data_IF_561470758974
#
_entry.id   IF_561470758974
#
_cell.length_a   1.000
_cell.length_b   1.000
_cell.length_c   1.000
_cell.angle_alpha   90.00
_cell.angle_beta   90.00
_cell.angle_gamma   90.00
#
_symmetry.space_group_name_H-M   'P 1'
#
loop_
_entity.id
_entity.type
_entity.pdbx_description
1 polymer ?
#
# COMPACT_ATOMS: atom_id res chain seq x y z
N UNK A 1 39.96 -56.93 16.10
CA UNK A 1 40.01 -56.72 17.70
C UNK A 1 38.47 -56.66 17.82
N UNK A 2 37.97 -57.58 18.53
CA UNK A 2 37.66 -58.52 20.08
C UNK A 2 37.62 -57.29 20.65
N UNK A 3 36.42 -57.22 21.73
CA UNK A 3 35.57 -57.93 22.37
C UNK A 3 34.49 -56.91 23.13
N UNK A 4 33.21 -57.50 23.42
CA UNK A 4 32.52 -57.40 24.36
C UNK A 4 32.20 -56.50 25.69
N UNK A 5 30.95 -56.22 26.10
CA UNK A 5 30.14 -56.99 26.90
C UNK A 5 28.53 -56.31 26.91
N UNK A 6 27.80 -57.02 26.85
CA UNK A 6 26.45 -57.78 27.18
C UNK A 6 26.13 -57.08 28.45
N UNK A 7 24.60 -57.01 28.18
CA UNK A 7 23.31 -57.04 29.24
C UNK A 7 21.89 -57.13 28.85
N UNK A 8 21.95 -58.52 29.34
CA UNK A 8 20.33 -59.33 29.09
C UNK A 8 19.01 -58.01 29.79
N UNK A 9 17.94 -58.72 29.31
CA UNK A 9 17.05 -58.97 29.67
C UNK A 9 15.65 -59.32 28.95
N UNK A 10 15.06 -60.62 28.73
CA UNK A 10 14.14 -61.39 28.16
C UNK A 10 12.61 -60.85 28.73
N UNK A 11 11.72 -60.75 27.63
CA UNK A 11 10.56 -61.30 28.32
C UNK A 11 9.62 -62.03 27.47
N UNK A 12 10.15 -63.37 27.21
CA UNK A 12 8.99 -64.23 27.02
C UNK A 12 7.46 -63.88 26.98
N UNK A 13 6.44 -63.54 25.85
CA UNK A 13 4.77 -63.67 26.05
C UNK A 13 4.46 -65.30 25.04
N UNK A 14 4.14 -66.10 26.58
CA UNK A 14 3.44 -67.13 26.27
C UNK A 14 2.14 -66.77 25.56
N UNK A 15 1.98 -67.87 24.47
CA UNK A 15 0.87 -68.26 23.80
C UNK A 15 -0.28 -68.69 24.86
N UNK A 16 -1.35 -68.26 25.46
CA UNK A 16 -2.32 -68.98 25.93
C UNK A 16 -3.54 -69.77 25.14
N UNK A 17 -4.11 -70.88 25.51
CA UNK A 17 -4.95 -71.17 24.64
C UNK A 17 -6.07 -71.18 24.51
N UNK A 18 -7.14 -71.24 23.70
CA UNK A 18 -8.31 -70.75 23.56
C UNK A 18 -9.12 -71.95 24.13
N UNK A 19 -9.85 -71.65 25.04
CA UNK A 19 -11.46 -71.86 25.54
C UNK A 19 -12.07 -71.79 24.64
N UNK A 20 -12.72 -72.94 23.88
CA UNK A 20 -14.07 -72.86 23.16
C UNK A 20 -14.98 -72.70 24.13
N UNK A 21 -15.73 -71.60 24.52
CA UNK A 21 -17.40 -71.94 25.27
C UNK A 21 -18.20 -72.33 24.41
N UNK A 22 -18.60 -73.53 24.69
CA UNK A 22 -20.19 -74.12 24.13
C UNK A 22 -21.19 -73.24 25.17
N UNK A 23 -22.21 -72.41 24.69
CA UNK A 23 -23.53 -72.16 25.50
C UNK A 23 -24.32 -73.16 25.75
N UNK A 24 -24.95 -72.84 26.84
CA UNK A 24 -26.13 -74.53 26.99
C UNK A 24 -27.00 -74.11 26.04
N UNK A 25 -27.97 -75.29 25.98
CA UNK A 25 -29.23 -75.34 24.84
C UNK A 25 -30.67 -74.32 25.22
N UNK A 26 -30.68 -73.55 24.85
CA UNK A 26 -31.99 -72.73 25.13
C UNK A 26 -32.84 -73.70 24.99
N UNK A 27 -34.17 -73.43 25.25
CA UNK A 27 -35.21 -74.21 25.40
C UNK A 27 -36.25 -73.92 24.03
N UNK A 28 -37.03 -74.89 23.53
CA UNK A 28 -37.89 -74.84 22.53
C UNK A 28 -38.57 -73.82 22.51
N UNK A 29 -38.61 -72.35 22.17
CA UNK A 29 -39.67 -71.35 21.81
C UNK A 29 -39.74 -71.72 20.59
N UNK A 30 -41.52 -72.11 20.43
CA UNK A 30 -42.32 -72.10 18.78
C UNK A 30 -42.23 -71.11 17.66
N UNK A 31 -42.04 -71.69 16.68
CA UNK A 31 -41.54 -70.65 15.51
C UNK A 31 -42.84 -69.76 15.24
N UNK A 32 -43.65 -69.89 16.53
CA UNK A 32 -44.89 -68.66 16.32
C UNK A 32 -44.54 -67.46 16.94
N UNK A 33 -43.47 -67.32 17.33
CA UNK A 33 -43.06 -66.14 18.52
C UNK A 33 -41.64 -65.25 17.63
N UNK A 34 -41.00 -65.74 16.55
CA UNK A 34 -40.14 -65.20 16.36
C UNK A 34 -40.45 -64.71 14.57
N UNK A 35 -41.86 -64.20 14.37
CA UNK A 35 -42.95 -63.80 13.35
C UNK A 35 -42.95 -62.37 13.99
N UNK A 36 -43.01 -62.51 15.17
CA UNK A 36 -43.89 -60.83 15.94
C UNK A 36 -42.70 -60.34 16.36
N UNK A 37 -41.16 -60.27 16.29
CA UNK A 37 -40.22 -60.12 16.97
C UNK A 37 -39.01 -59.30 15.41
N UNK A 38 -39.79 -59.01 14.65
CA UNK A 38 -39.62 -57.97 13.53
C UNK A 38 -39.92 -56.66 14.09
N UNK A 39 -39.53 -56.16 15.16
CA UNK A 39 -40.22 -54.93 15.77
C UNK A 39 -39.27 -53.83 14.81
N UNK A 40 -40.23 -53.22 14.04
CA UNK A 40 -39.96 -52.15 13.51
C UNK A 40 -38.73 -51.14 13.92
N UNK A 41 -37.45 -51.12 14.15
CA UNK A 41 -36.57 -50.11 14.55
C UNK A 41 -37.13 -49.17 13.89
N UNK A 42 -37.55 -48.24 15.78
CA UNK A 42 -38.96 -46.80 15.05
C UNK A 42 -37.75 -45.65 14.57
N UNK A 43 -38.90 -46.07 13.43
CA UNK A 43 -38.25 -44.56 12.49
C UNK A 43 -37.83 -43.63 13.12
N UNK A 44 -36.27 -43.26 12.97
CA UNK A 44 -35.83 -41.83 13.19
C UNK A 44 -36.91 -40.46 13.45
N UNK A 45 -37.29 -40.28 14.53
CA UNK A 45 -38.29 -39.43 14.30
C UNK A 45 -38.58 -38.41 13.76
N UNK A 46 -39.03 -38.27 12.94
CA UNK A 46 -39.40 -37.26 11.10
C UNK A 46 -39.21 -35.66 11.94
N UNK A 47 -37.79 -35.35 11.87
CA UNK A 47 -37.32 -34.50 11.86
C UNK A 47 -37.82 -33.24 12.04
N UNK A 48 -38.49 -32.46 12.91
CA UNK A 48 -39.18 -31.74 12.38
C UNK A 48 -38.17 -30.62 11.31
N UNK A 49 -38.54 -30.09 10.34
CA UNK A 49 -37.71 -28.69 9.72
C UNK A 49 -37.33 -27.09 10.65
N UNK A 50 -36.64 -27.57 11.43
CA UNK A 50 -36.67 -26.35 12.23
C UNK A 50 -36.14 -25.19 11.43
N UNK A 51 -36.48 -23.73 11.88
CA UNK A 51 -36.57 -22.20 10.86
C UNK A 51 -34.62 -22.57 10.92
N UNK A 52 -33.68 -23.29 12.12
CA UNK A 52 -32.61 -22.83 12.46
C UNK A 52 -31.99 -24.24 11.61
N UNK A 53 -32.48 -25.32 11.21
CA UNK A 53 -31.78 -25.84 10.10
C UNK A 53 -32.42 -25.61 9.00
N UNK A 54 -33.09 -24.95 8.42
CA UNK A 54 -33.36 -24.26 7.29
C UNK A 54 -32.32 -23.08 6.98
N UNK A 55 -32.44 -22.05 8.16
CA UNK A 55 -31.42 -21.07 8.52
C UNK A 55 -30.03 -21.76 7.97
N UNK A 56 -29.55 -22.79 8.85
CA UNK A 56 -28.23 -23.05 8.43
C UNK A 56 -27.60 -23.98 6.98
N UNK A 57 -28.53 -24.64 6.54
CA UNK A 57 -28.68 -25.30 5.54
C UNK A 57 -28.64 -24.37 4.71
N UNK A 58 -29.39 -23.26 3.92
CA UNK A 58 -29.06 -21.68 3.15
C UNK A 58 -27.82 -21.47 3.36
N UNK A 59 -27.64 -20.98 4.65
CA UNK A 59 -26.15 -20.09 4.91
C UNK A 59 -25.40 -21.13 4.17
N UNK A 60 -24.89 -22.44 4.33
CA UNK A 60 -24.11 -23.26 4.19
C UNK A 60 -24.14 -23.39 2.62
N UNK A 61 -25.39 -23.80 2.20
CA UNK A 61 -25.91 -24.14 0.85
C UNK A 61 -25.20 -22.62 -0.01
N UNK A 62 -25.48 -21.52 0.19
CA UNK A 62 -24.91 -20.38 -0.32
C UNK A 62 -22.91 -20.11 -0.25
N UNK A 63 -22.82 -20.21 0.71
CA UNK A 63 -21.27 -20.62 0.89
C UNK A 63 -20.66 -21.26 -0.22
N UNK A 64 -21.30 -22.93 0.00
CA UNK A 64 -20.62 -23.66 -1.09
C UNK A 64 -20.90 -23.22 -2.40
N UNK A 65 -22.38 -22.82 -3.01
CA UNK A 65 -22.24 -22.32 -4.08
C UNK A 65 -21.48 -20.91 -4.86
N UNK A 66 -21.50 -19.96 -4.00
CA UNK A 66 -20.57 -18.83 -3.63
C UNK A 66 -19.16 -19.24 -3.95
N UNK A 67 -18.71 -20.47 -3.50
CA UNK A 67 -17.36 -20.63 -3.51
C UNK A 67 -16.86 -21.00 -4.48
N UNK A 68 -18.01 -22.10 -5.37
CA UNK A 68 -17.99 -22.68 -6.44
C UNK A 68 -18.05 -21.82 -7.41
N UNK A 69 -18.73 -20.82 -7.67
CA UNK A 69 -18.91 -20.07 -8.49
C UNK A 69 -17.50 -18.78 -8.68
N UNK A 70 -17.44 -18.57 -7.55
CA UNK A 70 -15.51 -18.12 -7.35
C UNK A 70 -15.12 -18.23 -8.15
N UNK A 71 -14.86 -20.23 -7.81
CA UNK A 71 -13.85 -21.18 -8.31
C UNK A 71 -14.04 -20.94 -9.70
N UNK A 72 -14.96 -20.86 -10.37
CA UNK A 72 -15.39 -20.87 -11.75
C UNK A 72 -15.11 -19.47 -12.44
N UNK A 73 -14.82 -18.27 -11.98
CA UNK A 73 -15.07 -16.92 -12.01
C UNK A 73 -13.20 -16.55 -12.87
N UNK A 74 -12.95 -16.00 -13.59
CA UNK A 74 -12.01 -15.53 -14.13
C UNK A 74 -11.23 -14.22 -13.08
N UNK A 75 -9.92 -13.95 -13.17
CA UNK A 75 -9.04 -13.03 -11.95
C UNK A 75 -9.92 -11.71 -12.07
N UNK A 76 -10.17 -11.48 -13.12
CA UNK A 76 -10.18 -10.02 -13.64
C UNK A 76 -12.07 -9.75 -12.74
N UNK A 77 -13.11 -10.39 -12.90
CA UNK A 77 -14.01 -10.29 -12.31
C UNK A 77 -14.18 -11.02 -11.03
N UNK A 78 -13.34 -11.55 -10.46
CA UNK A 78 -12.70 -11.50 -8.66
C UNK A 78 -12.30 -10.26 -8.33
N UNK A 79 -11.20 -9.68 -9.10
CA UNK A 79 -10.99 -8.59 -8.42
C UNK A 79 -11.87 -7.50 -8.28
N UNK A 80 -12.58 -7.37 -9.71
CA UNK A 80 -13.81 -6.13 -9.89
C UNK A 80 -14.87 -6.55 -8.39
N UNK A 81 -15.30 -7.78 -8.16
CA UNK A 81 -16.03 -7.50 -6.99
C UNK A 81 -14.79 -7.47 -5.50
N UNK A 82 -13.90 -7.53 -5.64
CA UNK A 82 -12.92 -7.33 -4.39
C UNK A 82 -13.08 -6.04 -4.16
N UNK A 83 -12.81 -4.91 -5.45
CA UNK A 83 -13.02 -3.44 -5.37
C UNK A 83 -14.26 -2.88 -4.67
N UNK A 84 -15.39 -3.73 -5.18
CA UNK A 84 -16.74 -3.17 -5.01
C UNK A 84 -16.88 -3.88 -3.77
N UNK A 85 -16.41 -4.85 -2.59
CA UNK A 85 -16.63 -5.12 -1.34
C UNK A 85 -15.98 -4.00 -0.78
N UNK A 86 -14.91 -3.48 -1.15
CA UNK A 86 -14.33 -2.39 -0.52
C UNK A 86 -14.88 -1.50 -0.80
N UNK A 87 -15.86 -0.92 -1.28
CA UNK A 87 -16.51 0.38 -0.94
C UNK A 87 -17.66 0.34 -0.06
N UNK A 88 -18.04 -0.98 0.30
CA UNK A 88 -19.27 -1.53 1.81
C UNK A 88 -18.01 -1.84 3.18
N UNK A 89 -17.20 -2.02 3.06
CA UNK A 89 -16.24 -2.12 4.00
C UNK A 89 -15.17 -1.01 4.47
N UNK A 90 -14.90 -0.28 3.59
CA UNK A 90 -14.06 1.28 3.95
C UNK A 90 -14.52 2.56 4.73
N UNK A 91 -16.12 2.42 4.73
CA UNK A 91 -16.58 3.41 5.72
C UNK A 91 -16.77 2.74 6.98
N UNK A 92 -16.31 1.52 7.26
CA UNK A 92 -16.26 1.10 8.69
C UNK A 92 -14.89 1.51 9.34
N UNK A 93 -13.90 1.83 8.51
CA UNK A 93 -13.00 2.31 8.94
C UNK A 93 -12.69 3.99 9.62
N UNK A 94 -13.85 4.18 9.63
CA UNK A 94 -14.06 5.74 10.05
C UNK A 94 -14.68 5.47 11.16
N UNK A 95 -15.33 4.77 12.05
CA UNK A 95 -15.79 4.07 13.31
C UNK A 95 -14.08 3.74 14.23
N UNK A 96 -12.92 3.77 13.83
CA UNK A 96 -11.83 3.32 14.12
C UNK A 96 -11.00 4.77 14.52
N UNK A 97 -10.09 5.13 15.46
CA UNK A 97 -9.01 5.72 15.66
C UNK A 97 -8.22 5.94 14.12
N UNK A 98 -8.15 7.04 13.77
CA UNK A 98 -7.32 7.40 12.24
C UNK A 98 -5.90 6.28 12.19
N UNK A 99 -5.42 6.61 13.50
CA UNK A 99 -3.75 6.10 13.51
C UNK A 99 -3.88 4.42 13.85
N UNK A 100 -4.86 3.50 14.22
CA UNK A 100 -4.94 2.78 14.28
C UNK A 100 -5.64 1.84 12.90
N UNK A 101 -6.61 2.76 12.52
CA UNK A 101 -7.46 2.56 11.50
C UNK A 101 -6.21 2.04 10.04
N UNK A 102 -5.14 3.22 10.31
CA UNK A 102 -4.05 3.00 9.54
C UNK A 102 -2.90 1.68 9.20
N UNK A 103 -2.80 1.83 10.82
CA UNK A 103 -2.00 0.42 10.57
C UNK A 103 -2.68 -0.82 10.63
N UNK A 104 -4.20 -0.63 10.73
CA UNK A 104 -4.62 -1.69 10.26
C UNK A 104 -4.73 -1.81 8.77
N UNK A 105 -5.06 -1.09 7.99
CA UNK A 105 -4.82 -1.02 6.48
C UNK A 105 -3.35 -1.40 5.69
N UNK A 106 -2.13 -1.34 6.47
CA UNK A 106 -0.75 -1.36 6.17
C UNK A 106 -0.91 -2.51 6.88
N UNK A 107 -0.92 -3.44 7.56
CA UNK A 107 -0.71 -4.44 8.34
C UNK A 107 -1.66 -5.26 7.12
N UNK A 108 -2.87 -4.96 6.55
CA UNK A 108 -4.04 -5.70 5.54
C UNK A 108 -2.95 -5.90 4.36
N UNK A 109 -2.67 -4.85 3.66
CA UNK A 109 -2.16 -4.78 2.67
C UNK A 109 -0.29 -5.63 2.94
N UNK A 110 -0.19 -5.20 3.67
CA UNK A 110 1.13 -6.10 3.62
C UNK A 110 1.69 -7.70 3.38
N UNK A 111 0.16 -8.34 3.93
CA UNK A 111 -0.30 -9.52 4.00
C UNK A 111 -0.90 -9.86 2.89
N UNK A 112 -1.17 -8.87 1.87
CA UNK A 112 -2.06 -9.02 0.81
C UNK A 112 -3.64 -9.40 1.24
N UNK A 113 -3.93 -9.06 2.15
CA UNK A 113 -5.48 -8.78 2.16
C UNK A 113 -6.56 -7.67 1.90
N UNK A 114 -5.90 -6.86 0.83
CA UNK A 114 -6.45 -5.94 -0.14
C UNK A 114 -6.79 -6.86 -1.35
N UNK A 115 -7.56 -6.23 -2.03
CA UNK A 115 -8.11 -5.85 -3.64
C UNK A 115 -6.99 -5.99 -3.85
N UNK A 116 -6.63 -6.69 -5.46
CA UNK A 116 -5.69 -7.02 -5.94
C UNK A 116 -6.28 -6.52 -7.61
N UNK A 117 -5.47 -5.65 -8.15
CA UNK A 117 -6.08 -5.14 -9.34
C UNK A 117 -5.36 -6.56 -10.77
N UNK A 118 -6.21 -6.99 -11.27
CA UNK A 118 -5.62 -7.89 -12.12
C UNK A 118 -5.86 -7.34 -13.28
N UNK A 119 -6.90 -6.44 -14.06
CA UNK A 119 -7.39 -5.83 -14.87
C UNK A 119 -6.01 -4.90 -15.37
N UNK A 120 -5.57 -4.88 -16.75
CA UNK A 120 -4.83 -4.35 -17.82
C UNK A 120 -4.68 -2.62 -17.56
N UNK A 121 -3.59 -1.33 -16.96
CA UNK A 121 -4.26 -0.26 -17.26
C UNK A 121 -4.11 -0.13 -19.05
N UNK A 122 -5.10 0.99 -19.01
CA UNK A 122 -5.64 1.23 -20.13
C UNK A 122 -4.28 2.23 -20.77
N UNK A 123 -3.88 1.46 -22.30
CA UNK A 123 -2.58 2.17 -22.60
C UNK A 123 -1.82 3.61 -22.94
N UNK A 124 -2.98 4.31 -22.67
CA UNK A 124 -3.61 5.84 -22.90
C UNK A 124 -2.91 6.81 -21.26
N UNK A 125 -2.91 5.59 -20.41
CA UNK A 125 -2.52 6.30 -19.22
C UNK A 125 -0.93 5.85 -19.13
N UNK A 126 -0.15 5.50 -19.87
CA UNK A 126 1.62 4.69 -19.61
C UNK A 126 1.80 6.35 -19.89
N UNK A 127 2.76 6.80 -18.78
CA UNK A 127 3.84 7.72 -19.01
C UNK A 127 5.34 6.93 -18.98
N UNK A 128 6.11 7.98 -19.81
CA UNK A 128 7.63 7.73 -19.89
C UNK A 128 7.85 8.93 -18.81
N UNK A 129 8.58 8.94 -17.87
CA UNK A 129 9.49 9.70 -17.41
C UNK A 129 11.17 9.67 -16.57
N UNK A 130 12.02 10.33 -16.92
CA UNK A 130 13.09 9.85 -16.04
C UNK A 130 13.53 8.75 -16.53
N UNK A 131 13.41 7.81 -18.54
CA UNK A 131 14.09 6.90 -18.78
C UNK A 131 13.43 5.88 -18.26
N UNK A 132 12.17 6.12 -17.32
CA UNK A 132 11.37 4.75 -16.65
C UNK A 132 9.53 4.87 -17.10
N UNK A 133 9.24 3.76 -17.07
CA UNK A 133 7.98 3.36 -17.62
C UNK A 133 6.93 3.40 -16.66
N UNK A 134 5.49 4.44 -16.20
CA UNK A 134 4.65 4.33 -15.44
C UNK A 134 3.65 3.26 -16.11
N UNK A 135 3.08 2.54 -15.82
CA UNK A 135 1.75 2.17 -16.14
C UNK A 135 0.78 2.53 -15.97
N UNK A 136 0.32 3.37 -15.30
CA UNK A 136 -0.37 4.65 -14.91
C UNK A 136 0.08 5.60 -14.23
N UNK A 137 -0.73 7.61 -14.22
CA UNK A 137 0.63 8.46 -13.61
C UNK A 137 -0.02 8.68 -12.30
N UNK A 138 -0.69 7.66 -11.58
CA UNK A 138 -1.34 7.70 -10.26
C UNK A 138 -0.75 6.74 -9.35
N UNK A 139 -0.08 8.10 -8.20
CA UNK A 139 0.67 7.31 -6.89
C UNK A 139 0.48 7.64 -5.46
N UNK A 140 0.68 6.22 -4.75
CA UNK A 140 0.34 6.74 -3.52
C UNK A 140 1.38 7.92 -2.50
N UNK A 141 0.95 8.58 -2.07
CA UNK A 141 2.23 9.76 -1.66
C UNK A 141 2.75 9.25 -0.05
N UNK A 142 4.22 10.15 0.03
CA UNK A 142 4.54 9.83 0.87
C UNK A 142 4.35 9.78 2.81
N UNK A 143 3.99 9.03 3.43
CA UNK A 143 3.79 9.12 4.94
C UNK A 143 2.75 7.49 4.76
N UNK A 144 2.29 6.99 3.74
CA UNK A 144 1.37 6.24 4.17
C UNK A 144 2.11 5.18 4.52
N UNK A 145 2.69 4.62 3.91
CA UNK A 145 3.62 3.16 4.43
C UNK A 145 5.24 4.06 4.32
N UNK A 146 5.42 4.77 5.80
CA UNK A 146 6.92 4.96 6.46
C UNK A 146 8.06 4.03 6.32
N UNK A 147 7.03 2.98 6.59
CA UNK A 147 8.71 1.88 6.99
C UNK A 147 8.89 0.61 5.71
N UNK A 148 7.99 0.93 4.89
CA UNK A 148 7.99 0.37 3.82
C UNK A 148 7.61 -1.70 4.09
N UNK A 149 6.61 -1.38 4.96
CA UNK A 149 5.71 -2.61 5.15
C UNK A 149 4.96 -3.20 4.21
N UNK A 150 4.49 -1.94 3.51
CA UNK A 150 3.42 -2.79 2.42
C UNK A 150 3.65 -2.61 0.97
N UNK A 151 4.44 -1.97 0.38
CA UNK A 151 4.95 -2.05 -0.92
C UNK A 151 4.38 -3.30 -2.13
N UNK A 152 4.35 -4.27 -1.82
CA UNK A 152 4.05 -5.30 -2.84
C UNK A 152 2.37 -4.86 -3.25
N UNK A 153 1.69 -5.24 -1.92
CA UNK A 153 0.54 -4.46 -1.50
C UNK A 153 -0.26 -3.85 -2.18
N UNK A 154 0.44 -2.14 -1.67
CA UNK A 154 -0.19 -1.15 -2.49
C UNK A 154 0.11 -0.90 -4.05
N UNK A 155 0.87 -1.40 -4.60
CA UNK A 155 1.25 -1.70 -6.03
C UNK A 155 0.43 -2.85 -6.43
N UNK A 156 -0.08 -3.48 -5.60
CA UNK A 156 -1.10 -5.12 -6.25
C UNK A 156 -2.30 -4.53 -5.88
N UNK A 157 -2.80 -3.08 -5.67
CA UNK A 157 -3.98 -2.69 -5.62
C UNK A 157 -3.89 -1.35 -6.67
N UNK A 158 -2.94 -1.50 -7.99
CA UNK A 158 -3.51 -0.44 -8.73
C UNK A 158 -2.50 0.39 -8.90
N UNK A 159 -1.70 0.95 -7.51
CA UNK A 159 -1.17 2.10 -7.96
C UNK A 159 0.19 2.21 -9.35
N UNK A 160 0.25 3.26 -10.18
CA UNK A 160 1.40 2.87 -11.41
C UNK A 160 2.60 3.05 -10.13
N UNK A 161 2.82 3.92 -9.25
CA UNK A 161 3.91 4.14 -8.32
C UNK A 161 3.60 3.90 -6.69
N UNK A 162 4.45 4.19 -5.95
CA UNK A 162 3.87 4.16 -4.39
C UNK A 162 5.42 4.84 -3.52
N UNK A 163 5.13 5.95 -2.71
CA UNK A 163 6.50 6.38 -2.27
C UNK A 163 6.63 6.25 -0.33
N UNK A 164 7.17 5.53 -0.07
CA UNK A 164 7.56 5.03 0.91
C UNK A 164 8.33 6.57 1.76
N UNK A 165 7.79 6.65 3.08
CA UNK A 165 8.61 7.15 4.31
C UNK A 165 7.64 8.35 4.40
N UNK A 166 8.36 9.24 4.83
CA UNK A 166 9.70 9.99 5.27
C UNK A 166 10.50 8.79 5.76
N UNK A 167 11.67 8.66 5.29
CA UNK A 167 12.23 7.49 6.25
C UNK A 167 14.19 8.23 6.61
N UNK A 168 13.69 8.42 8.46
CA UNK A 168 14.36 9.28 8.90
C UNK A 168 16.11 7.96 9.57
N UNK A 169 17.61 8.62 9.46
CA UNK A 169 18.42 8.19 9.26
C UNK A 169 18.21 7.07 10.92
N UNK A 170 17.86 7.35 12.44
CA UNK A 170 17.73 6.80 13.44
C UNK A 170 16.27 6.61 13.95
N UNK A 171 15.88 5.66 14.41
CA UNK A 171 14.27 5.37 15.03
C UNK A 171 14.05 6.50 15.75
N UNK A 172 12.30 7.09 14.95
CA UNK A 172 11.96 7.81 16.36
C UNK A 172 10.35 7.95 15.98
N UNK A 173 9.93 7.90 17.42
CA UNK A 173 8.74 7.59 18.15
C UNK A 173 7.80 9.03 16.69
N UNK A 174 8.18 9.85 16.60
CA UNK A 174 7.57 11.16 16.26
C UNK A 174 6.95 12.01 17.54
N UNK A 175 6.01 12.91 16.97
CA UNK A 175 5.17 13.98 17.97
C UNK A 175 3.78 13.11 18.77
N UNK A 176 4.01 13.90 20.10
CA UNK A 176 2.83 12.49 21.10
C UNK A 176 1.38 12.49 20.08
N UNK A 177 0.83 11.71 21.38
CA UNK A 177 -0.75 11.42 20.16
C UNK A 177 -1.85 11.35 21.12
N UNK A 178 -2.67 12.10 20.77
CA UNK A 178 -3.52 11.84 19.08
C UNK A 178 -2.56 13.18 18.47
N UNK A 179 -2.39 12.45 17.11
CA UNK A 179 -1.73 13.13 16.08
C UNK A 179 -2.59 13.01 14.65
N UNK A 180 -3.31 12.57 14.50
CA UNK A 180 -4.24 12.62 13.50
C UNK A 180 -5.55 12.56 13.58
N UNK A 181 -6.12 13.61 12.70
CA UNK A 181 -7.71 14.34 13.37
C UNK A 181 -8.03 14.02 11.43
N UNK A 182 -9.28 13.83 11.55
CA UNK A 182 -9.91 13.55 10.33
C UNK A 182 -11.78 14.69 10.31
N UNK A 183 -11.27 15.53 9.57
CA UNK A 183 -12.18 16.49 9.22
C UNK A 183 -13.46 15.61 7.93
N UNK A 184 -13.84 15.10 8.51
CA UNK A 184 -14.90 14.05 7.92
C UNK A 184 -15.70 14.40 6.25
N UNK A 185 -16.66 16.06 7.15
CA UNK A 185 -17.61 16.15 5.77
C UNK A 185 -16.75 17.07 4.72
N UNK A 186 -15.74 17.45 5.45
CA UNK A 186 -14.42 18.37 4.70
C UNK A 186 -13.59 17.86 3.51
N UNK A 187 -13.62 16.23 3.51
CA UNK A 187 -12.67 15.19 3.15
C UNK A 187 -11.47 15.24 3.64
N UNK A 188 -10.96 15.93 4.69
CA UNK A 188 -10.00 16.49 4.91
C UNK A 188 -9.09 15.84 6.16
N UNK A 189 -7.69 15.71 6.83
CA UNK A 189 -7.10 15.20 7.82
C UNK A 189 -6.04 16.23 8.14
N UNK A 190 -6.14 16.66 9.11
CA UNK A 190 -4.96 16.96 9.99
C UNK A 190 -4.13 16.34 11.08
N UNK A 191 -2.73 16.45 10.76
CA UNK A 191 -1.98 15.68 11.05
C UNK A 191 -0.80 16.45 11.59
N UNK A 192 -0.13 16.03 12.98
CA UNK A 192 1.16 16.16 13.74
C UNK A 192 2.07 15.21 13.76
N UNK A 193 2.40 14.23 12.87
CA UNK A 193 3.27 12.53 13.31
C UNK A 193 4.78 12.94 13.52
N UNK A 194 5.15 14.40 13.01
CA UNK A 194 7.04 14.65 13.18
C UNK A 194 7.91 13.66 13.10
N UNK A 195 7.41 12.68 11.55
CA UNK A 195 8.54 11.67 10.87
C UNK A 195 8.48 10.55 11.93
N UNK A 196 7.57 9.69 12.34
CA UNK A 196 7.52 8.83 13.05
C UNK A 196 7.92 7.46 12.10
N UNK A 197 9.19 7.21 12.11
CA UNK A 197 9.94 6.38 11.55
C UNK A 197 10.55 5.00 12.18
N UNK A 198 10.92 3.84 11.54
CA UNK A 198 11.94 2.93 12.16
C UNK A 198 12.95 2.91 12.14
N UNK A 199 13.59 3.92 11.39
CA UNK A 199 15.03 4.14 10.79
C UNK A 199 15.33 3.38 9.45
N UNK A 200 16.63 4.44 8.99
CA UNK A 200 16.86 4.18 7.45
C UNK A 200 17.32 1.98 7.56
N UNK A 201 17.73 1.73 8.92
CA UNK A 201 18.28 -0.03 8.73
C UNK A 201 17.04 -0.82 8.56
N UNK A 202 16.20 -0.77 9.43
CA UNK A 202 14.48 -0.99 9.68
C UNK A 202 13.82 -1.13 7.79
N UNK A 203 14.36 0.03 7.56
CA UNK A 203 13.47 0.15 5.88
C UNK A 203 14.04 -0.29 4.98
N UNK A 204 15.73 -0.54 5.19
CA UNK A 204 16.88 -1.00 4.27
C UNK A 204 16.67 -2.73 3.98
N UNK A 205 16.10 -3.32 5.14
CA UNK A 205 16.18 -4.77 5.56
C UNK A 205 14.63 -4.89 5.18
N UNK A 206 13.44 -4.21 5.09
CA UNK A 206 12.55 -4.65 4.37
C UNK A 206 12.78 -4.49 2.65
N UNK A 207 13.30 -2.92 1.96
CA UNK A 207 13.28 -3.22 0.79
C UNK A 207 14.66 -4.06 0.16
N UNK A 208 15.54 -4.76 1.25
CA UNK A 208 16.23 -5.29 0.45
C UNK A 208 15.47 -6.97 -0.02
N UNK A 209 14.41 -6.86 0.93
CA UNK A 209 13.72 -8.58 1.05
C UNK A 209 12.91 -8.41 0.02
N UNK A 210 12.19 -7.17 -0.07
CA UNK A 210 11.22 -6.73 -0.79
C UNK A 210 11.74 -6.43 -2.66
N UNK A 211 12.93 -6.07 -3.25
CA UNK A 211 13.77 -5.91 -4.18
C UNK A 211 14.22 -6.73 -4.71
N UNK A 212 14.98 -8.34 -3.61
CA UNK A 212 14.48 -9.09 -4.00
C UNK A 212 13.92 -10.31 -4.75
N UNK A 213 12.85 -10.42 -4.61
CA UNK A 213 11.77 -10.88 -4.81
C UNK A 213 11.36 -10.15 -6.29
N UNK A 214 11.21 -8.92 -6.70
CA UNK A 214 10.94 -7.78 -7.61
C UNK A 214 11.85 -8.27 -8.70
N UNK A 215 13.27 -8.40 -8.70
CA UNK A 215 14.47 -8.69 -9.74
C UNK A 215 14.23 -9.89 -9.92
N UNK A 216 13.93 -11.28 -8.73
CA UNK A 216 13.73 -12.60 -9.32
C UNK A 216 12.31 -12.94 -10.35
N UNK A 217 11.38 -11.69 -10.18
CA UNK A 217 10.21 -12.15 -10.93
C UNK A 217 10.36 -11.42 -12.27
N UNK A 218 11.29 -10.53 -12.67
CA UNK A 218 11.27 -9.79 -13.80
C UNK A 218 12.76 -10.39 -14.37
N UNK A 219 13.78 -11.15 -13.95
CA UNK A 219 14.45 -12.44 -14.36
C UNK A 219 13.87 -13.65 -15.06
N UNK A 220 12.64 -14.07 -15.02
CA UNK A 220 11.68 -15.01 -15.70
C UNK A 220 11.04 -14.29 -17.09
N UNK A 221 11.88 -14.87 -17.98
CA UNK A 221 11.25 -14.47 -19.70
C UNK A 221 9.80 -14.74 -19.61
N UNK A 222 8.85 -14.08 -20.27
CA UNK A 222 7.92 -14.71 -21.11
C UNK A 222 7.83 -15.85 -21.76
N UNK A 223 9.01 -15.91 -22.62
CA UNK A 223 9.01 -17.21 -23.47
C UNK A 223 8.97 -18.55 -22.46
N UNK A 224 9.91 -18.45 -21.18
CA UNK A 224 9.61 -19.41 -20.13
C UNK A 224 8.39 -20.56 -19.82
N UNK A 225 7.29 -19.57 -20.15
CA UNK A 225 6.06 -19.89 -19.74
C UNK A 225 5.19 -21.01 -21.21
N UNK A 226 5.66 -22.12 -21.07
CA UNK A 226 5.50 -23.15 -22.28
C UNK A 226 3.88 -23.39 -22.80
N UNK A 227 3.54 -23.41 -23.65
CA UNK A 227 2.64 -23.51 -23.99
C UNK A 227 1.70 -24.53 -23.90
N UNK A 228 1.21 -24.51 -22.95
CA UNK A 228 0.36 -25.34 -22.60
C UNK A 228 -1.09 -25.15 -20.93
N UNK A 229 -1.34 -24.09 -20.96
CA UNK A 229 -2.48 -23.46 -20.34
C UNK A 229 -2.56 -21.93 -20.31
N UNK A 230 -3.48 -21.60 -20.98
CA UNK A 230 -3.96 -19.70 -21.51
C UNK A 230 -4.83 -19.29 -20.30
N UNK A 231 -5.07 -20.27 -18.92
CA UNK A 231 -5.84 -20.04 -18.15
C UNK A 231 -5.33 -19.67 -16.94
N UNK A 232 -3.74 -19.82 -17.26
CA UNK A 232 -2.89 -19.53 -15.62
C UNK A 232 -1.86 -18.55 -15.95
N UNK A 233 -2.04 -17.22 -16.18
CA UNK A 233 -1.28 -16.28 -15.89
C UNK A 233 -0.74 -16.08 -14.89
N UNK A 234 1.02 -16.62 -14.59
CA UNK A 234 1.22 -16.47 -13.67
C UNK A 234 1.31 -14.75 -12.93
N UNK A 235 0.98 -14.72 -11.31
CA UNK A 235 0.62 -13.41 -10.96
C UNK A 235 1.61 -12.14 -11.02
N UNK A 236 1.10 -11.73 -12.21
CA UNK A 236 1.98 -10.68 -12.71
C UNK A 236 2.09 -9.83 -11.37
N UNK A 237 3.70 -9.45 -10.98
CA UNK A 237 4.17 -8.71 -9.84
C UNK A 237 3.60 -7.23 -10.12
N UNK A 238 2.93 -6.68 -9.46
CA UNK A 238 2.41 -5.51 -9.94
C UNK A 238 3.64 -4.38 -10.18
N UNK A 239 3.77 -4.24 -11.32
CA UNK A 239 5.06 -3.53 -12.29
C UNK A 239 5.37 -2.15 -12.21
N UNK A 240 5.07 -1.60 -10.79
CA UNK A 240 4.84 -0.18 -10.61
C UNK A 240 5.93 -0.16 -9.68
N UNK A 241 6.29 1.45 -9.69
CA UNK A 241 7.91 2.09 -9.38
C UNK A 241 8.09 2.24 -7.81
N UNK A 242 8.68 2.50 -7.23
CA UNK A 242 9.28 2.72 -6.11
C UNK A 242 9.95 3.93 -5.54
N UNK A 243 9.32 5.03 -5.23
CA UNK A 243 10.14 6.27 -4.49
C UNK A 243 10.20 5.80 -2.85
N UNK A 244 11.90 6.71 -2.91
CA UNK A 244 12.13 6.50 -1.43
C UNK A 244 12.39 8.05 -0.97
N UNK A 245 11.17 8.23 0.12
CA UNK A 245 11.37 9.98 0.48
C UNK A 245 12.25 9.45 1.84
N UNK A 246 12.91 10.55 1.69
CA UNK A 246 13.93 11.12 2.95
C UNK A 246 13.60 11.88 3.65
N UNK A 247 14.17 11.67 5.06
CA UNK A 247 14.01 12.71 5.67
C UNK A 247 15.01 13.18 7.29
N UNK A 248 14.83 14.16 7.97
CA UNK A 248 15.79 13.91 8.69
C UNK A 248 15.22 13.63 10.29
N UNK A 249 16.10 13.21 11.44
CA UNK A 249 15.87 13.27 12.37
C UNK A 249 15.41 14.85 12.86
N UNK A 250 14.78 14.48 13.92
CA UNK A 250 14.50 15.50 14.83
C UNK A 250 15.11 16.87 15.70
N UNK A 251 16.06 15.91 16.37
CA UNK A 251 17.47 16.44 16.52
C UNK A 251 18.93 16.85 16.02
N UNK A 252 18.68 15.99 15.03
CA UNK A 252 20.19 16.68 13.96
C UNK A 252 20.28 18.10 13.80
N UNK A 253 21.20 18.51 14.27
CA UNK A 253 21.83 20.10 13.67
C UNK A 253 21.84 19.66 12.26
N UNK A 254 23.06 19.00 11.46
CA UNK A 254 23.25 19.03 10.45
C UNK A 254 22.49 18.42 9.22
N UNK A 255 21.32 18.65 9.04
CA UNK A 255 20.13 18.15 8.09
C UNK A 255 20.39 17.53 6.83
N UNK A 256 21.67 18.25 6.10
CA UNK A 256 22.55 17.09 5.34
C UNK A 256 22.62 15.83 5.50
N UNK A 257 23.00 15.67 6.39
CA UNK A 257 24.03 14.53 6.85
C UNK A 257 23.22 13.30 6.72
N UNK A 258 21.91 13.81 7.31
CA UNK A 258 20.66 12.72 7.49
C UNK A 258 20.24 11.87 5.98
N UNK A 259 20.17 13.40 5.10
CA UNK A 259 19.78 13.14 3.27
C UNK A 259 20.79 12.06 3.07
N UNK A 260 22.24 12.43 3.11
CA UNK A 260 23.41 11.69 2.65
C UNK A 260 23.07 10.37 3.26
N UNK A 261 23.27 9.97 4.50
CA UNK A 261 22.79 8.48 4.33
C UNK A 261 22.11 8.46 4.28
N UNK A 262 21.09 8.72 4.25
CA UNK A 262 19.82 8.18 3.34
C UNK A 262 19.54 7.70 1.52
N UNK A 263 20.80 8.41 1.19
CA UNK A 263 20.88 7.93 -0.15
C UNK A 263 21.93 6.88 0.13
N UNK A 264 23.07 7.30 0.45
CA UNK A 264 24.13 5.56 0.66
C UNK A 264 23.22 4.49 0.94
N UNK A 265 22.24 4.50 1.98
CA UNK A 265 21.84 3.53 2.44
C UNK A 265 20.76 2.58 1.59
N UNK A 266 19.53 3.76 1.08
CA UNK A 266 18.56 3.16 0.68
C UNK A 266 18.38 3.55 -1.21
N UNK A 267 18.84 3.94 -1.63
CA UNK A 267 19.20 4.54 -3.22
C UNK A 267 19.08 3.10 -4.36
N UNK A 268 19.80 2.18 -3.66
CA UNK A 268 19.94 1.05 -4.65
C UNK A 268 18.88 0.39 -4.54
N UNK A 269 17.31 0.48 -3.57
CA UNK A 269 16.37 -0.14 -3.45
C UNK A 269 15.66 0.71 -4.29
N UNK A 270 15.92 2.15 -4.46
CA UNK A 270 14.61 2.81 -5.08
C UNK A 270 14.66 3.52 -6.83
N UNK A 271 13.76 3.59 -6.94
CA UNK A 271 13.32 4.01 -8.68
C UNK A 271 13.15 5.45 -8.81
N UNK A 272 13.03 6.39 -7.30
CA UNK A 272 13.17 7.42 -7.08
C UNK A 272 13.37 8.15 -5.79
N UNK A 273 14.38 8.79 -5.75
CA UNK A 273 14.24 9.71 -4.48
C UNK A 273 14.22 10.67 -3.89
N UNK A 274 13.53 11.07 -2.73
CA UNK A 274 12.92 12.06 -2.45
C UNK A 274 13.56 12.80 -1.28
N UNK A 275 14.04 14.51 -1.49
CA UNK A 275 14.15 15.07 -0.37
C UNK A 275 12.90 16.02 0.46
N UNK A 276 12.41 15.93 1.37
CA UNK A 276 11.72 16.20 2.13
C UNK A 276 11.96 17.15 2.84
N UNK A 277 11.66 18.81 2.82
CA UNK A 277 11.92 19.67 3.00
C UNK A 277 10.57 20.24 3.52
N UNK A 278 9.88 19.49 3.89
CA UNK A 278 8.38 20.74 3.58
C UNK A 278 7.56 19.98 4.68
N UNK A 279 7.74 18.83 5.38
CA UNK A 279 6.78 18.53 7.19
C UNK A 279 6.64 20.21 7.70
N UNK A 280 5.68 20.13 7.67
CA UNK A 280 5.43 21.10 9.13
C UNK A 280 5.26 20.84 10.29
N UNK A 281 5.57 19.37 10.73
CA UNK A 281 5.40 18.85 12.03
C UNK A 281 7.29 18.30 12.45
N UNK A 282 7.93 18.71 11.69
CA UNK A 282 9.39 18.91 12.03
C UNK A 282 9.88 20.48 12.23
N UNK A 283 9.99 20.84 13.71
CA UNK A 283 10.65 22.05 14.05
C UNK A 283 12.09 22.33 12.91
N UNK A 284 12.04 23.73 12.65
CA UNK A 284 13.11 24.49 11.52
C UNK A 284 12.95 23.57 10.02
N UNK A 285 12.45 22.41 9.87
CA UNK A 285 12.87 21.82 8.70
C UNK A 285 12.23 22.45 6.76
N UNK A 286 10.96 23.31 7.53
CA UNK A 286 10.84 24.55 6.30
C UNK A 286 11.73 25.18 5.76
N UNK A 287 12.79 26.07 6.86
CA UNK A 287 13.80 26.57 6.39
C UNK A 287 14.55 26.46 5.53
N UNK A 288 14.61 25.31 5.20
CA UNK A 288 15.35 24.62 3.75
C UNK A 288 15.17 24.83 2.92
N UNK A 289 14.08 25.27 2.45
CA UNK A 289 13.33 25.35 1.19
C UNK A 289 13.91 26.97 0.99
N UNK A 290 14.69 27.65 2.19
CA UNK A 290 14.99 29.29 1.34
C UNK A 290 16.03 29.01 0.10
N UNK A 291 16.30 29.99 -0.84
CA UNK A 291 17.24 29.69 -1.82
C UNK A 291 18.27 29.09 -1.45
N UNK A 292 19.58 29.34 -1.04
CA UNK A 292 20.53 28.79 0.02
C UNK A 292 20.73 27.92 0.67
N UNK A 293 19.75 27.34 1.71
CA UNK A 293 19.97 26.64 2.62
C UNK A 293 19.15 24.72 1.20
N UNK A 294 18.62 25.19 0.11
CA UNK A 294 18.08 24.29 -0.77
C UNK A 294 19.10 23.78 -1.43
N UNK A 295 19.84 25.18 -2.10
CA UNK A 295 20.79 25.19 -2.83
C UNK A 295 21.86 23.86 -2.43
N UNK A 296 22.67 24.07 -1.13
CA UNK A 296 23.44 23.92 -0.41
C UNK A 296 22.84 22.09 0.00
N UNK A 297 22.02 22.28 0.48
CA UNK A 297 21.45 20.70 0.65
C UNK A 297 21.29 19.74 -0.76
N UNK A 298 20.61 20.45 -1.88
CA UNK A 298 20.60 19.60 -3.02
C UNK A 298 21.84 19.34 -3.34
N UNK A 299 23.19 20.13 -3.47
CA UNK A 299 24.20 19.98 -3.95
C UNK A 299 24.61 18.49 -2.92
N UNK A 300 25.22 18.54 -1.94
CA UNK A 300 24.89 17.59 -1.04
C UNK A 300 24.35 16.23 -1.47
N UNK A 301 23.27 16.45 -1.45
CA UNK A 301 22.66 15.20 -2.11
C UNK A 301 22.85 14.59 -3.39
N UNK A 302 23.10 15.42 -4.40
CA UNK A 302 23.32 15.26 -5.87
C UNK A 302 24.76 14.52 -5.40
N UNK A 303 25.72 14.55 -4.72
CA UNK A 303 27.48 14.59 -4.63
C UNK A 303 27.14 13.28 -4.21
N UNK A 304 26.70 12.95 -2.92
CA UNK A 304 26.25 11.59 -1.99
C UNK A 304 25.59 10.50 -3.25
N UNK A 305 24.44 11.04 -3.93
CA UNK A 305 24.04 9.99 -5.55
C UNK A 305 25.12 9.77 -5.90
N UNK A 306 25.84 10.61 -6.60
CA UNK A 306 26.80 10.02 -7.70
C UNK A 306 28.32 9.58 -7.20
N UNK A 307 28.85 9.83 -6.26
CA UNK A 307 28.83 9.40 -5.42
C UNK A 307 29.14 7.74 -5.89
N UNK A 308 27.90 6.99 -5.51
CA UNK A 308 27.50 4.98 -5.96
C UNK A 308 27.53 4.86 -7.17
N UNK A 309 27.63 3.62 -7.19
CA UNK A 309 28.14 2.73 -8.46
C UNK A 309 26.86 2.60 -9.07
N UNK A 310 26.12 2.91 -10.01
CA UNK A 310 24.84 2.65 -10.70
C UNK A 310 25.57 1.73 -11.78
N UNK A 311 24.38 0.52 -12.50
CA UNK A 311 24.49 -0.08 -13.51
C UNK A 311 23.87 0.57 -14.69
N UNK A 312 23.54 0.36 -15.62
CA UNK A 312 23.25 0.61 -16.75
C UNK A 312 21.33 1.68 -16.99
N UNK A 313 20.95 1.40 -15.79
CA UNK A 313 19.70 2.82 -15.77
C UNK A 313 20.49 4.02 -15.22
N UNK A 314 21.49 4.22 -14.53
CA UNK A 314 22.11 5.23 -14.17
C UNK A 314 21.45 5.22 -13.00
N UNK A 315 21.90 6.64 -12.02
CA UNK A 315 21.34 7.06 -10.68
C UNK A 315 19.87 7.15 -10.45
N UNK A 316 19.36 6.84 -9.52
CA UNK A 316 17.98 7.15 -9.38
C UNK A 316 17.72 8.66 -9.30
N UNK A 317 16.26 9.30 -9.96
CA UNK A 317 16.23 10.71 -10.23
C UNK A 317 16.17 11.30 -9.23
N UNK A 318 16.72 12.51 -8.71
CA UNK A 318 16.17 12.60 -6.84
C UNK A 318 15.04 14.27 -7.59
N UNK A 319 14.25 13.98 -6.47
CA UNK A 319 12.76 15.04 -6.51
C UNK A 319 13.56 15.93 -5.42
N UNK A 320 12.77 16.94 -4.91
CA UNK A 320 12.48 17.53 -4.08
C UNK A 320 11.24 17.80 -3.81
N UNK A 321 10.42 17.36 -2.29
CA UNK A 321 8.87 17.49 -2.10
C UNK A 321 8.90 18.82 -1.74
N UNK A 322 8.22 20.12 -2.07
CA UNK A 322 8.42 21.18 -1.02
C UNK A 322 6.85 21.54 -0.52
N UNK A 323 6.52 23.07 0.12
CA UNK A 323 4.90 23.25 0.97
C UNK A 323 4.67 24.01 -0.15
N UNK A 324 3.25 24.13 0.20
CA UNK A 324 2.46 25.01 -0.43
C UNK A 324 2.24 26.28 0.27
N UNK A 325 2.50 26.23 1.55
CA UNK A 325 2.77 27.52 2.13
C UNK A 325 4.01 28.44 1.76
N UNK A 326 4.30 29.35 0.52
CA UNK A 326 5.31 29.82 0.16
C UNK A 326 4.62 30.85 -0.89
N UNK A 327 5.88 31.93 -0.32
CA UNK A 327 5.59 33.43 -1.15
C UNK A 327 6.00 33.10 -2.80
N UNK A 328 5.34 34.52 -3.21
CA UNK A 328 5.67 33.71 -4.98
C UNK A 328 7.22 33.81 -4.91
N UNK A 329 8.14 34.88 -4.33
CA UNK A 329 9.79 34.83 -4.01
C UNK A 329 10.46 33.63 -4.20
N UNK A 330 9.78 32.49 -3.04
CA UNK A 330 10.22 31.50 -2.59
C UNK A 330 9.78 30.56 -3.58
N UNK A 331 8.67 30.24 -4.41
CA UNK A 331 8.59 30.03 -5.35
C UNK A 331 9.39 30.02 -6.69
N UNK A 332 9.52 30.58 -6.63
CA UNK A 332 10.77 31.37 -7.82
C UNK A 332 12.02 30.94 -7.98
N UNK A 333 12.71 31.43 -6.31
CA UNK A 333 13.80 30.97 -5.71
C UNK A 333 14.11 29.45 -5.78
N UNK A 334 13.15 28.54 -5.20
CA UNK A 334 12.43 27.41 -5.41
C UNK A 334 13.28 26.89 -6.87
N UNK A 335 12.10 27.25 -7.68
CA UNK A 335 12.16 27.12 -9.66
C UNK A 335 13.85 26.99 -10.01
N UNK A 336 13.89 28.01 -9.54
CA UNK A 336 15.55 28.59 -9.83
C UNK A 336 16.57 27.75 -9.62
N UNK A 337 16.42 27.40 -8.36
CA UNK A 337 17.33 26.16 -7.58
C UNK A 337 17.17 25.03 -8.51
N UNK A 338 16.30 24.58 -8.52
CA UNK A 338 15.53 23.18 -9.21
C UNK A 338 16.56 23.01 -10.90
N UNK A 339 15.74 24.08 -11.84
CA UNK A 339 16.80 24.71 -13.01
C UNK A 339 18.60 24.78 -12.98
N UNK A 340 18.61 25.67 -11.85
CA UNK A 340 19.95 25.24 -11.73
C UNK A 340 21.24 24.28 -11.46
N UNK A 341 20.63 23.40 -10.37
CA UNK A 341 21.39 22.27 -10.13
C UNK A 341 20.34 20.97 -10.90
N UNK A 342 19.76 21.08 -12.11
CA UNK A 342 19.21 19.93 -12.50
C UNK A 342 18.48 19.17 -11.76
N UNK A 343 17.62 19.58 -10.87
CA UNK A 343 17.15 18.35 -9.60
C UNK A 343 15.75 17.44 -11.06
N UNK A 344 15.96 16.50 -10.71
CA UNK A 344 15.14 15.83 -11.67
C UNK A 344 13.65 15.19 -11.94
N UNK A 345 13.07 16.29 -10.75
CA UNK A 345 11.64 16.64 -10.45
C UNK A 345 11.30 17.15 -9.28
N UNK A 346 9.99 17.89 -9.05
CA UNK A 346 9.52 18.42 -7.59
C UNK A 346 8.37 17.51 -7.39
N UNK A 347 8.11 17.48 -6.22
CA UNK A 347 6.42 17.04 -5.74
C UNK A 347 5.82 18.11 -5.31
N UNK A 348 4.77 18.77 -5.69
CA UNK A 348 4.03 19.72 -5.54
C UNK A 348 2.36 19.14 -5.24
N UNK A 349 1.59 19.80 -3.69
CA UNK A 349 3.03 19.65 -2.37
C UNK A 349 2.30 18.40 -1.14
N UNK A 350 2.87 19.21 -0.55
CA UNK A 350 3.04 18.53 1.45
C UNK A 350 1.73 19.28 1.48
N UNK A 351 1.63 19.29 2.77
CA UNK A 351 0.51 19.23 3.75
C UNK A 351 0.69 20.99 3.91
N UNK A 352 -0.50 22.20 4.00
CA UNK A 352 -0.89 23.53 4.63
C UNK A 352 -1.13 23.54 5.97
N UNK A 353 -0.19 24.95 6.27
CA UNK A 353 -0.40 24.90 7.69
C UNK A 353 -1.72 26.06 7.86
N UNK A 354 -1.81 26.65 6.35
CA UNK A 354 -3.39 27.27 6.45
C UNK A 354 -4.50 27.22 7.28
N UNK A 355 -6.10 27.31 7.20
CA UNK A 355 -7.09 27.18 7.33
C UNK A 355 -8.02 27.65 7.06
N UNK A 356 -8.48 27.16 5.67
CA UNK A 356 -9.12 27.64 4.90
C UNK A 356 -10.36 28.07 5.10
N UNK A 357 -11.46 28.87 5.04
CA UNK A 357 -12.82 28.84 5.14
C UNK A 357 -13.71 27.88 5.26
N UNK A 358 -13.89 26.93 3.99
CA UNK A 358 -13.87 25.52 4.33
C UNK A 358 -14.01 24.44 5.48
N UNK A 359 -12.62 24.79 5.64
CA UNK A 359 -13.18 23.38 7.22
C UNK A 359 -13.34 24.69 8.79
N UNK A 360 -13.60 25.83 8.93
CA UNK A 360 -14.02 26.77 9.76
C UNK A 360 -15.36 26.22 10.53
N UNK A 361 -15.38 25.84 11.96
CA UNK A 361 -16.54 25.31 12.65
C UNK A 361 -16.25 23.72 12.62
N UNK A 362 -15.43 23.08 11.70
CA UNK A 362 -15.42 21.86 11.56
C UNK A 362 -14.69 21.04 12.89
N UNK A 363 -15.29 19.80 13.25
CA UNK A 363 -14.87 19.38 14.27
C UNK A 363 -13.15 19.01 13.71
N UNK A 364 -12.43 19.31 15.51
CA UNK A 364 -10.90 19.36 15.11
C UNK A 364 -9.76 20.51 13.83
N UNK A 365 -11.01 21.26 13.60
CA UNK A 365 -10.34 22.63 12.57
C UNK A 365 -9.44 23.47 13.04
N UNK A 366 -9.09 23.52 14.30
CA UNK A 366 -8.43 24.39 15.16
C UNK A 366 -6.67 23.50 15.46
N UNK A 367 -7.12 22.11 15.28
CA UNK A 367 -5.79 21.37 15.87
C UNK A 367 -4.30 21.71 15.07
N UNK A 368 -3.10 21.60 15.70
CA UNK A 368 -1.87 21.82 15.24
C UNK A 368 -1.26 20.45 14.20
N UNK A 369 -0.89 21.38 13.39
CA UNK A 369 -0.41 20.38 12.14
C UNK A 369 -0.75 20.70 10.59
N UNK A 370 -0.45 19.87 9.76
CA UNK A 370 -0.75 19.87 8.51
C UNK A 370 -2.30 19.29 7.91
N UNK A 371 -2.78 20.54 7.36
CA UNK A 371 -4.07 20.27 6.64
C UNK A 371 -3.82 19.49 5.39
N UNK A 372 -4.47 18.82 4.79
CA UNK A 372 -4.63 17.89 3.85
C UNK A 372 -5.95 17.52 3.51
N UNK A 373 -6.23 16.84 2.01
CA UNK A 373 -7.70 16.39 1.68
C UNK A 373 -8.34 17.76 0.69
N UNK A 374 -9.20 17.51 0.52
CA UNK A 374 -9.92 18.47 -0.77
C UNK A 374 -9.70 20.09 0.08
N UNK A 375 -9.60 20.73 0.98
CA UNK A 375 -9.50 22.02 1.44
C UNK A 375 -7.99 22.43 0.46
N UNK A 376 -7.18 21.50 0.51
CA UNK A 376 -5.97 21.70 0.05
C UNK A 376 -5.66 21.98 -1.67
N UNK A 377 -6.91 21.18 -1.96
CA UNK A 377 -6.66 21.01 -3.89
C UNK A 377 -6.34 22.58 -4.65
N UNK A 378 -7.09 23.51 -3.97
CA UNK A 378 -7.06 24.75 -4.71
C UNK A 378 -5.55 25.57 -4.66
N UNK A 379 -5.03 25.86 -3.29
CA UNK A 379 -3.97 26.62 -3.40
C UNK A 379 -2.69 25.47 -3.63
N UNK A 380 -2.51 23.44 -3.41
CA UNK A 380 -1.17 22.31 -4.13
C UNK A 380 -1.60 22.99 -5.80
N UNK A 381 -2.31 23.27 -6.41
CA UNK A 381 -2.74 23.14 -7.41
C UNK A 381 -2.43 24.82 -8.21
N UNK A 382 -2.57 25.40 -7.38
CA UNK A 382 -1.96 27.06 -7.82
C UNK A 382 -0.63 26.85 -8.14
N UNK A 383 0.47 26.44 -6.27
CA UNK A 383 1.84 26.38 -6.81
C UNK A 383 2.05 25.64 -7.22
N UNK A 384 1.27 24.46 -8.45
CA UNK A 384 1.79 23.45 -9.31
C UNK A 384 2.23 24.38 -10.47
N UNK A 385 0.61 25.16 -10.85
CA UNK A 385 1.32 25.72 -12.09
C UNK A 385 2.50 27.03 -12.38
N UNK A 386 2.32 27.21 -11.01
CA UNK A 386 3.71 28.70 -10.97
C UNK A 386 4.47 27.70 -10.62
N UNK A 387 5.05 26.73 -10.51
CA UNK A 387 6.56 26.49 -10.35
C UNK A 387 6.31 25.71 -11.84
N UNK A 388 5.50 25.30 -12.51
CA UNK A 388 5.26 24.78 -14.19
C UNK A 388 5.35 25.58 -15.00
N UNK A 389 4.93 26.85 -14.70
CA UNK A 389 5.43 28.34 -15.80
C UNK A 389 6.87 29.06 -14.97
N UNK A 390 7.40 28.47 -14.21
CA UNK A 390 8.69 29.01 -13.86
C UNK A 390 9.55 28.33 -14.35
N UNK A 391 9.61 26.60 -14.76
CA UNK A 391 10.68 25.92 -14.95
C UNK A 391 10.26 25.96 -16.56
N UNK A 392 8.94 26.44 -16.91
CA UNK A 392 8.65 26.52 -18.73
C UNK A 392 8.77 25.08 -18.96
N UNK A 393 8.34 24.23 -18.13
CA UNK A 393 8.11 22.59 -18.65
C UNK A 393 9.25 21.57 -18.57
N UNK A 394 10.58 21.95 -18.00
CA UNK A 394 11.82 21.57 -18.02
C UNK A 394 12.02 20.69 -17.52
N UNK A 395 11.31 20.31 -16.23
CA UNK A 395 11.51 20.07 -14.89
C UNK A 395 10.42 19.36 -14.57
N UNK A 396 10.29 17.65 -14.57
CA UNK A 396 9.18 17.26 -14.47
C UNK A 396 8.47 17.35 -12.90
N UNK A 397 7.02 17.32 -12.67
CA UNK A 397 6.53 17.59 -11.71
C UNK A 397 5.41 16.47 -11.46
N UNK A 398 5.52 16.07 -10.00
CA UNK A 398 4.64 15.18 -9.06
C UNK A 398 3.44 16.25 -8.31
N UNK A 399 2.29 16.19 -9.09
CA UNK A 399 0.66 17.39 -8.31
C UNK A 399 0.57 16.48 -6.99
N UNK A 400 0.41 17.15 -5.83
CA UNK A 400 -0.07 15.90 -4.81
C UNK A 400 -0.81 17.35 -4.16
N UNK A 401 -1.84 16.85 -3.51
CA UNK A 401 -3.04 17.56 -2.35
C UNK A 401 -3.69 17.52 -2.83
N UNK A 402 -4.96 17.18 -2.10
CA UNK A 402 -6.47 17.02 -2.47
C UNK A 402 -7.18 16.32 -3.50
N UNK A 403 -6.64 15.27 -3.94
CA UNK A 403 -6.69 14.50 -5.28
C UNK A 403 -7.96 13.54 -4.43
N UNK A 404 -8.79 13.30 -5.12
CA UNK A 404 -10.39 12.86 -4.69
C UNK A 404 -11.00 11.89 -6.12
N UNK A 405 -10.75 12.28 -6.84
CA UNK A 405 -11.69 12.27 -8.29
C UNK A 405 -10.59 12.05 -9.48
N UNK A 406 -11.22 11.86 -10.65
CA UNK A 406 -10.58 11.81 -12.24
C UNK A 406 -10.32 13.40 -12.68
N UNK A 407 -11.44 13.84 -11.95
CA UNK A 407 -11.08 15.36 -12.70
C UNK A 407 -10.15 15.73 -12.01
N UNK A 408 -9.69 15.77 -10.81
CA UNK A 408 -9.24 16.59 -9.86
C UNK A 408 -7.29 16.18 -10.25
N UNK A 409 -7.22 14.83 -10.38
CA UNK A 409 -5.79 13.98 -11.47
C UNK A 409 -5.96 15.15 -12.76
N UNK A 410 -6.74 15.18 -13.29
CA UNK A 410 -6.87 15.78 -14.57
C UNK A 410 -6.43 17.38 -14.68
N UNK A 411 -6.94 18.01 -13.81
CA UNK A 411 -7.01 18.95 -13.84
C UNK A 411 -5.56 19.43 -12.99
N UNK A 412 -4.60 18.71 -11.98
CA UNK A 412 -3.11 18.73 -11.83
C UNK A 412 -2.54 18.32 -12.92
N UNK A 413 -2.79 17.15 -13.83
CA UNK A 413 -2.25 17.43 -14.87
C UNK A 413 -2.35 18.35 -15.67
N UNK A 414 -3.11 19.06 -16.34
CA UNK A 414 -3.68 20.00 -17.48
C UNK A 414 -3.03 21.55 -16.40
N UNK A 415 -2.57 21.59 -14.93
CA UNK A 415 -1.48 22.36 -14.12
C UNK A 415 -0.11 22.36 -14.28
N UNK A 416 0.31 21.07 -15.16
CA UNK A 416 1.45 20.83 -15.47
C UNK A 416 2.33 19.49 -14.37
N UNK A 417 1.59 18.87 -14.05
CA UNK A 417 1.86 17.79 -13.74
C UNK A 417 2.00 16.53 -14.29
N UNK A 418 2.94 15.92 -14.30
CA UNK A 418 3.39 14.37 -15.38
C UNK A 418 2.81 13.04 -14.64
N UNK A 419 2.65 13.36 -13.19
CA UNK A 419 2.18 12.34 -12.15
C UNK A 419 1.45 12.66 -10.97
N UNK A 420 0.80 12.20 -10.54
CA UNK A 420 -0.42 12.80 -9.61
C UNK A 420 -0.13 11.70 -8.48
N UNK A 421 0.08 12.14 -7.01
CA UNK A 421 -0.18 11.45 -5.97
C UNK A 421 -1.13 11.49 -5.00
N UNK A 422 -1.66 10.50 -4.27
CA UNK A 422 -3.14 10.31 -3.66
C UNK A 422 -2.83 9.96 -1.96
N UNK A 423 -3.15 10.37 -0.64
CA UNK A 423 -3.38 10.08 0.23
C UNK A 423 -4.70 10.18 1.13
N UNK A 424 -5.34 11.41 1.51
CA UNK A 424 -6.51 11.48 2.02
C UNK A 424 -7.80 11.22 0.98
N UNK A 425 -7.47 11.22 -0.13
CA UNK A 425 -8.90 10.43 -0.96
C UNK A 425 -8.55 9.26 -0.68
N UNK A 426 -7.64 8.28 -0.84
CA UNK A 426 -7.69 7.11 -0.50
C UNK A 426 -7.78 6.35 1.14
N UNK A 427 -7.39 7.03 1.93
CA UNK A 427 -7.83 7.12 3.49
C UNK A 427 -9.22 7.33 3.19
N UNK A 428 -10.28 7.96 3.14
CA UNK A 428 -11.12 7.97 2.63
C UNK A 428 -12.70 7.10 1.76
N UNK A 429 -11.60 7.02 0.10
CA UNK A 429 -12.15 6.31 -0.21
C UNK A 429 -12.02 4.88 -0.03
N UNK A 430 -10.65 4.29 0.57
CA UNK A 430 -10.21 3.33 0.20
C UNK A 430 -9.86 2.65 -1.48
N UNK A 431 -9.52 1.34 -1.72
CA UNK A 431 -8.95 0.89 -2.27
C UNK A 431 -9.70 1.22 -4.19
N UNK A 432 -10.98 1.22 -4.19
CA UNK A 432 -11.88 1.37 -5.15
C UNK A 432 -11.80 2.72 -5.97
N UNK A 433 -11.10 3.89 -5.12
CA UNK A 433 -10.43 5.31 -5.55
C UNK A 433 -9.37 5.04 -7.41
N UNK A 434 -8.80 4.12 -6.90
CA UNK A 434 -7.88 4.31 -8.04
C UNK A 434 -8.08 3.74 -9.52
N UNK A 435 -8.96 2.41 -9.54
CA UNK A 435 -9.39 2.14 -11.01
C UNK A 435 -10.41 3.39 -11.23
N UNK A 436 -11.26 4.00 -10.20
CA UNK A 436 -12.03 4.91 -10.19
C UNK A 436 -11.26 6.18 -10.81
N UNK A 437 -10.13 6.64 -10.52
CA UNK A 437 -9.60 7.57 -10.66
C UNK A 437 -8.75 7.08 -12.35
N UNK A 438 -8.81 6.52 -12.53
CA UNK A 438 -7.93 5.83 -13.73
C UNK A 438 -8.76 6.03 -14.87
N UNK A 439 -10.55 5.64 -14.60
CA UNK A 439 -11.40 5.55 -15.35
C UNK A 439 -12.11 6.89 -15.71
N UNK A 440 -11.79 8.02 -14.80
CA UNK A 440 -12.40 9.48 -14.89
C UNK A 440 -11.30 10.06 -15.60
N UNK A 441 -9.79 10.15 -15.39
CA UNK A 441 -8.74 10.84 -16.70
C UNK A 441 -8.68 10.16 -18.03
N UNK A 442 -9.45 9.17 -18.19
CA UNK A 442 -9.67 8.01 -19.49
C UNK A 442 -10.17 8.81 -20.23
N UNK A 443 -11.73 8.73 -19.73
CA UNK A 443 -12.97 9.86 -19.92
C UNK A 443 -12.51 10.92 -20.65
N UNK A 444 -11.84 12.13 -19.75
CA UNK A 444 -11.15 13.24 -19.95
C UNK A 444 -10.69 12.81 -20.84
N UNK A 445 -9.62 12.51 -21.12
CA UNK A 445 -8.69 12.54 -22.07
C UNK A 445 -9.62 12.57 -23.68
N UNK A 446 -10.13 11.52 -23.78
CA UNK A 446 -11.56 11.56 -24.85
C UNK A 446 -12.25 12.30 -25.39
N UNK A 447 -12.75 13.19 -24.42
CA UNK A 447 -13.70 14.36 -24.68
C UNK A 447 -13.25 15.83 -24.78
N UNK A 448 -11.72 16.04 -24.56
CA UNK A 448 -11.12 17.33 -24.64
C UNK A 448 -9.87 17.28 -25.85
N UNK A 449 -9.85 16.31 -26.65
CA UNK A 449 -9.66 16.29 -28.10
C UNK A 449 -10.89 16.36 -29.09
#
# INVERSE_FOLDING_TARGET
MVWAQAGRTSKLLLRRPFRRYVPPPRPFSTVADEVAAHSKAPLPPKSRLTWQRVLTGTVLGSLIATGAYVGTSDEATISAWSFEVSKYLNPLFRLLDPEDAHKIAIKAAGQGLVPRETRPDPPILRVEVWGRTFSNPIGLAAGFDKNAEAVDGLLGIGFGFVEVGSVTPLPQEGNPKPRVFRLLDQGAIINRYGFNSEGIVAVAKRLGAQHGKRRLAESVPASSWIQGDQNKAAPRTSSGLLGVNLGKNKNTEDAASDYVQGVHTLSQYADYLVINVSSPNTPGLRKLQGRKQLKDLVKKVIAARDEMQWGENGPPPLLVKIAPDLSKQDIADIAAVALTLRVDGLIVSNTTISRPDSIIGAPHAEEIGGLSGKPLFKLSTEVLRDIYQLTRGKIPLIGCGGISSGEDAYMKIRSGATLVQLYTGFAYEGPAIIPRIKVGILVLCFFIH
#
